data_IF_733206896544
#
_entry.id   IF_733206896544
#
_cell.length_a   1.000
_cell.length_b   1.000
_cell.length_c   1.000
_cell.angle_alpha   90.00
_cell.angle_beta   90.00
_cell.angle_gamma   90.00
#
_symmetry.space_group_name_H-M   'P 1'
#
loop_
_entity.id
_entity.type
_entity.pdbx_description
1 polymer ?
#
# COMPACT_ATOMS: atom_id res chain seq x y z
N UNK A 1 -22.48 6.48 4.06
CA UNK A 1 -21.17 6.61 4.88
C UNK A 1 -20.17 6.92 4.14
N UNK A 2 -19.21 6.12 3.41
CA UNK A 2 -18.10 6.41 2.66
C UNK A 2 -18.09 8.10 2.02
N UNK A 3 -18.91 8.26 1.75
CA UNK A 3 -19.36 10.09 0.83
C UNK A 3 -18.40 11.08 2.41
N UNK A 4 -18.66 11.01 3.34
CA UNK A 4 -18.09 11.66 4.24
C UNK A 4 -16.66 11.67 4.56
N UNK A 5 -15.99 10.36 4.81
CA UNK A 5 -14.52 10.52 4.71
C UNK A 5 -14.17 11.17 3.49
N UNK A 6 -14.55 11.14 2.26
CA UNK A 6 -14.54 11.14 0.78
C UNK A 6 -14.25 13.18 0.81
N UNK A 7 -15.16 13.39 1.66
CA UNK A 7 -15.54 14.86 1.82
C UNK A 7 -14.40 15.60 2.80
N UNK A 8 -14.41 14.85 3.68
CA UNK A 8 -13.43 15.70 4.84
C UNK A 8 -12.05 15.40 4.30
N UNK A 9 -11.51 13.89 3.68
CA UNK A 9 -10.05 13.49 2.98
C UNK A 9 -9.83 14.80 2.02
N UNK A 10 -11.03 15.29 0.51
CA UNK A 10 -11.14 16.34 -0.02
C UNK A 10 -11.23 18.09 0.60
N UNK A 11 -11.99 17.95 1.94
CA UNK A 11 -11.55 19.14 2.15
C UNK A 11 -9.88 19.51 2.79
N UNK A 12 -9.71 18.49 3.82
CA UNK A 12 -7.73 18.67 3.92
C UNK A 12 -7.11 19.00 3.30
N UNK A 13 -7.23 17.70 1.87
CA UNK A 13 -6.11 17.95 0.78
C UNK A 13 -6.48 19.54 0.12
N UNK A 14 -7.60 20.25 -0.22
CA UNK A 14 -8.11 21.08 -0.65
C UNK A 14 -7.29 22.31 0.21
N UNK A 15 -7.53 22.48 1.40
CA UNK A 15 -7.14 22.87 2.56
C UNK A 15 -5.51 23.21 2.35
N UNK A 16 -4.79 22.28 2.43
CA UNK A 16 -3.34 21.90 2.91
C UNK A 16 -2.73 22.67 1.21
N UNK A 17 -3.35 21.93 -0.31
CA UNK A 17 -2.83 22.52 -1.50
C UNK A 17 -3.31 24.22 -1.39
N UNK A 18 -4.15 24.53 -1.35
CA UNK A 18 -4.55 26.29 -1.25
C UNK A 18 -2.91 26.95 -0.70
N UNK A 19 -2.80 26.45 0.77
CA UNK A 19 -1.67 26.80 1.16
C UNK A 19 -0.55 27.00 0.30
N UNK A 20 -0.40 25.86 0.35
CA UNK A 20 1.24 25.68 -0.84
C UNK A 20 1.06 26.46 -1.94
N UNK A 21 -0.24 26.44 -2.88
CA UNK A 21 -0.45 27.18 -3.94
C UNK A 21 0.27 28.77 -3.89
N UNK A 22 0.09 29.39 -2.64
CA UNK A 22 0.87 30.68 -2.38
C UNK A 22 1.96 30.54 -2.18
N UNK A 23 2.60 31.66 -3.65
CA UNK A 23 4.35 31.90 -3.19
C UNK A 23 5.15 32.28 -2.33
N UNK A 24 4.26 32.69 -1.23
CA UNK A 24 5.17 33.23 0.44
C UNK A 24 5.31 32.22 1.07
N UNK A 25 4.55 31.06 0.38
CA UNK A 25 4.75 29.61 1.58
C UNK A 25 5.43 28.54 0.72
N UNK A 26 5.66 28.64 -0.15
CA UNK A 26 6.43 27.49 -0.77
C UNK A 26 8.18 27.81 -0.79
N UNK A 27 8.85 29.00 -0.66
CA UNK A 27 9.53 29.38 -0.08
C UNK A 27 10.56 29.24 1.42
N UNK A 28 9.02 29.20 2.41
CA UNK A 28 9.63 28.77 3.16
C UNK A 28 9.37 27.17 3.22
N UNK A 29 8.65 27.00 2.86
CA UNK A 29 9.26 24.97 2.69
C UNK A 29 10.59 24.68 2.27
N UNK A 30 11.35 25.01 1.35
CA UNK A 30 12.09 24.94 0.76
C UNK A 30 13.37 25.64 1.61
N UNK A 31 13.38 26.65 2.06
CA UNK A 31 14.58 26.77 3.20
C UNK A 31 14.18 25.68 5.02
N UNK A 32 12.88 25.16 5.03
CA UNK A 32 12.96 23.68 5.97
C UNK A 32 13.97 22.34 5.34
N UNK A 33 13.47 22.57 4.04
CA UNK A 33 14.07 21.17 3.54
C UNK A 33 15.58 20.97 3.56
N UNK A 34 16.34 22.52 3.15
CA UNK A 34 17.78 22.89 3.52
C UNK A 34 18.04 22.47 4.91
N UNK A 35 17.81 22.39 5.68
CA UNK A 35 17.65 22.50 7.17
C UNK A 35 17.60 21.16 7.86
N UNK A 36 16.95 20.05 7.36
CA UNK A 36 16.87 18.83 7.52
C UNK A 36 18.34 18.09 7.04
N UNK A 37 19.13 18.42 5.96
CA UNK A 37 20.08 17.71 5.12
C UNK A 37 21.30 18.17 6.53
N UNK A 38 21.12 19.12 7.25
CA UNK A 38 22.21 18.84 8.59
C UNK A 38 22.26 18.47 9.75
N UNK A 39 22.89 16.99 9.34
CA UNK A 39 23.59 16.43 10.58
C UNK A 39 24.35 17.00 11.62
N UNK A 40 24.06 17.61 12.67
CA UNK A 40 25.13 17.90 13.86
C UNK A 40 24.89 16.87 14.86
N UNK A 41 25.23 15.56 15.24
CA UNK A 41 25.58 15.35 16.62
C UNK A 41 26.56 16.18 17.25
N UNK A 42 25.65 16.54 18.51
CA UNK A 42 26.41 16.54 19.50
C UNK A 42 25.44 16.03 21.19
N UNK A 43 25.70 15.19 21.76
CA UNK A 43 24.92 15.25 23.17
C UNK A 43 25.40 16.34 24.01
N UNK A 44 24.90 15.83 25.27
CA UNK A 44 24.84 17.00 26.28
C UNK A 44 24.14 17.19 27.25
N UNK A 45 23.69 16.68 28.12
CA UNK A 45 23.11 16.51 29.73
C UNK A 45 21.93 17.80 30.07
N UNK A 46 20.76 17.93 30.72
CA UNK A 46 20.32 18.53 32.29
C UNK A 46 20.24 19.74 32.09
N UNK A 47 19.46 20.47 32.17
CA UNK A 47 18.87 21.23 33.59
C UNK A 47 16.96 21.43 33.07
N UNK A 48 17.04 21.81 34.55
CA UNK A 48 15.90 22.07 35.36
C UNK A 48 15.25 23.51 35.30
N UNK A 49 14.24 23.34 35.90
CA UNK A 49 13.20 25.04 36.63
C UNK A 49 12.57 25.60 35.43
N UNK A 50 11.19 26.05 35.94
CA UNK A 50 10.49 26.21 37.07
C UNK A 50 8.97 26.17 36.57
N UNK A 51 8.21 26.04 37.60
CA UNK A 51 6.90 26.25 37.48
C UNK A 51 6.74 27.63 37.76
N UNK A 52 5.15 28.02 37.19
CA UNK A 52 4.28 29.22 37.52
C UNK A 52 2.91 28.93 37.25
N UNK A 53 2.13 28.41 38.27
CA UNK A 53 0.35 28.37 38.12
C UNK A 53 0.11 29.44 37.55
N UNK A 54 -1.38 29.74 36.68
CA UNK A 54 -1.95 30.34 36.50
C UNK A 54 -3.60 30.01 35.32
N UNK A 55 -4.14 29.13 36.12
CA UNK A 55 -5.74 29.25 35.49
C UNK A 55 -6.02 30.61 34.94
N UNK A 56 -6.84 31.06 33.56
CA UNK A 56 -8.15 30.61 33.98
C UNK A 56 -8.43 30.17 32.19
N UNK A 57 -10.19 29.56 32.61
CA UNK A 57 -11.27 29.34 32.05
C UNK A 57 -10.86 29.53 30.06
N UNK A 58 -11.24 28.53 29.46
CA UNK A 58 -11.34 27.65 28.56
C UNK A 58 -12.74 28.12 27.55
N UNK A 59 -12.95 29.16 26.81
CA UNK A 59 -14.27 29.04 25.98
C UNK A 59 -13.67 28.47 24.64
N UNK A 60 -14.18 27.65 24.18
CA UNK A 60 -13.98 26.62 22.80
C UNK A 60 -13.56 27.89 21.97
N UNK A 61 -12.63 27.96 21.79
CA UNK A 61 -11.87 28.51 21.17
C UNK A 61 -11.42 28.05 19.77
N UNK A 62 -12.27 27.80 18.31
CA UNK A 62 -12.35 27.34 17.07
C UNK A 62 -10.22 27.72 17.15
N UNK A 63 -10.05 26.55 17.32
CA UNK A 63 -8.00 26.33 17.28
C UNK A 63 -8.22 27.09 15.69
N UNK A 64 -7.36 27.93 15.71
CA UNK A 64 -6.77 28.59 14.49
C UNK A 64 -5.37 27.79 14.49
N UNK A 65 -6.33 27.18 12.95
CA UNK A 65 -5.23 26.71 12.50
C UNK A 65 -4.09 27.13 11.51
N UNK A 66 -3.34 27.79 12.22
CA UNK A 66 -2.32 28.72 12.03
C UNK A 66 -1.05 27.83 11.88
N UNK A 67 -0.85 27.02 11.95
CA UNK A 67 0.42 26.05 11.46
C UNK A 67 0.61 25.51 10.45
N UNK A 68 1.82 25.53 9.64
CA UNK A 68 1.82 25.42 8.02
C UNK A 68 1.81 23.90 7.92
N UNK A 69 0.92 23.80 7.03
CA UNK A 69 0.26 22.11 7.17
C UNK A 69 1.08 21.32 5.95
N UNK A 70 1.93 21.00 6.02
CA UNK A 70 2.52 20.13 5.50
C UNK A 70 1.85 18.77 5.53
N UNK A 71 0.99 18.29 4.71
CA UNK A 71 0.35 17.07 4.47
C UNK A 71 0.69 15.62 4.05
N UNK A 72 1.32 15.02 4.63
CA UNK A 72 1.38 13.94 4.38
C UNK A 72 0.55 13.00 3.65
N UNK A 73 1.08 11.73 2.84
CA UNK A 73 -0.03 10.53 2.66
C UNK A 73 -0.33 10.09 3.73
N UNK A 74 0.19 9.80 5.07
CA UNK A 74 -0.15 8.93 6.13
C UNK A 74 -1.52 9.53 6.65
N UNK A 75 -1.65 11.54 6.46
CA UNK A 75 -2.34 12.28 7.46
C UNK A 75 -3.23 11.55 6.47
N UNK A 76 -3.50 11.66 5.23
CA UNK A 76 -4.86 11.18 4.58
C UNK A 76 -5.30 9.76 4.79
N UNK A 77 -4.34 8.78 4.23
CA UNK A 77 -5.02 7.81 4.71
C UNK A 77 -4.89 7.33 6.68
N UNK A 78 -4.67 7.92 7.62
CA UNK A 78 -5.07 7.73 8.43
C UNK A 78 -6.71 8.47 8.65
N UNK A 79 -6.95 9.00 7.84
CA UNK A 79 -8.63 9.61 7.76
C UNK A 79 -9.70 8.28 7.46
N UNK A 80 -8.97 7.64 6.35
CA UNK A 80 -9.67 6.31 5.99
C UNK A 80 -9.05 5.25 6.37
N UNK A 81 -8.31 5.36 7.32
CA UNK A 81 -8.39 4.08 8.03
C UNK A 81 -9.28 4.11 9.72
N UNK A 82 -9.10 5.27 9.88
CA UNK A 82 -10.29 5.49 11.48
C UNK A 82 -11.54 5.94 10.16
N UNK A 83 -11.73 5.67 9.23
CA UNK A 83 -13.13 5.92 9.20
C UNK A 83 -13.77 4.54 9.05
N UNK A 84 -12.53 3.74 8.35
CA UNK A 84 -13.03 2.20 8.12
C UNK A 84 -13.71 1.73 9.42
N UNK A 85 -12.78 1.92 10.22
CA UNK A 85 -12.42 1.19 12.41
C UNK A 85 -14.39 1.63 12.62
N UNK A 86 -14.68 2.89 12.39
CA UNK A 86 -15.95 3.50 12.90
C UNK A 86 -17.35 2.94 11.73
N UNK A 87 -17.00 3.05 10.69
CA UNK A 87 -18.28 2.26 9.57
C UNK A 87 -17.98 0.49 9.76
N UNK A 88 -17.23 -0.30 9.82
CA UNK A 88 -17.54 -1.17 9.87
C UNK A 88 -16.82 -1.87 10.77
N UNK A 89 -17.26 -1.67 12.12
CA UNK A 89 -16.52 -1.90 13.49
C UNK A 89 -16.26 -3.84 13.21
N UNK A 90 -16.80 -4.46 12.95
CA UNK A 90 -16.26 -6.21 12.53
C UNK A 90 -15.54 -6.30 11.69
N UNK A 91 -15.12 -5.63 11.18
CA UNK A 91 -13.99 -5.91 9.76
C UNK A 91 -12.40 -4.68 9.97
N UNK A 92 -12.30 -4.49 10.88
CA UNK A 92 -11.71 -2.48 11.07
C UNK A 92 -10.16 -3.34 10.75
N UNK A 93 -9.66 -1.78 10.04
CA UNK A 93 -7.91 -1.79 8.94
C UNK A 93 -7.69 -0.85 10.08
N UNK A 94 -6.08 -1.74 10.26
CA UNK A 94 -5.74 -1.34 11.74
C UNK A 94 -3.97 -0.89 10.82
N UNK A 95 -2.81 0.27 11.24
CA UNK A 95 -1.56 -0.01 10.56
C UNK A 95 -1.15 -0.92 11.32
N UNK A 96 -0.51 -2.22 10.39
CA UNK A 96 0.18 -3.14 10.39
C UNK A 96 1.86 -2.46 11.48
N UNK A 97 2.47 -1.72 11.06
CA UNK A 97 3.82 -1.11 11.83
C UNK A 97 3.48 -0.29 12.94
N UNK A 98 2.41 -0.46 13.66
CA UNK A 98 1.88 -0.02 14.49
C UNK A 98 1.64 -1.05 15.80
N UNK A 99 1.61 -2.42 15.52
CA UNK A 99 1.42 -3.52 15.70
C UNK A 99 2.76 -4.03 16.88
N UNK A 100 2.47 -5.28 17.08
CA UNK A 100 3.68 -5.74 18.28
C UNK A 100 4.78 -6.50 17.29
N UNK A 101 5.68 -6.65 17.48
CA UNK A 101 7.16 -7.54 16.67
C UNK A 101 6.49 -8.73 15.88
N UNK A 102 5.30 -9.73 17.03
CA UNK A 102 5.03 -11.12 16.63
C UNK A 102 4.46 -10.88 15.32
N UNK A 103 3.78 -9.88 14.82
CA UNK A 103 3.77 -9.57 13.52
C UNK A 103 4.44 -9.14 11.86
N UNK A 104 5.86 -9.23 12.67
CA UNK A 104 7.03 -9.46 11.44
C UNK A 104 7.29 -10.55 11.27
N UNK A 105 6.17 -11.98 11.22
CA UNK A 105 5.94 -13.63 11.42
C UNK A 105 6.10 -13.27 9.46
N UNK A 106 5.70 -12.36 8.88
CA UNK A 106 5.25 -11.87 7.41
C UNK A 106 3.97 -12.06 6.78
N UNK A 107 2.62 -12.28 7.50
CA UNK A 107 1.77 -12.46 7.21
C UNK A 107 0.90 -11.24 7.47
N UNK A 108 0.52 -10.63 6.73
CA UNK A 108 -0.96 -9.44 7.10
C UNK A 108 -2.12 -10.06 6.43
N UNK A 109 -2.40 -10.30 5.18
CA UNK A 109 -3.53 -10.99 4.72
C UNK A 109 -3.57 -12.24 4.24
N UNK A 110 -4.42 -13.15 4.73
CA UNK A 110 -4.87 -13.98 4.00
C UNK A 110 -6.21 -14.24 3.58
N UNK A 111 -6.36 -14.61 2.40
CA UNK A 111 -7.50 -14.26 1.50
C UNK A 111 -7.66 -15.99 0.69
N UNK A 112 -8.04 -16.99 1.83
CA UNK A 112 -8.84 -17.75 0.86
C UNK A 112 -9.74 -18.09 0.34
N UNK A 113 -9.72 -18.48 -1.27
CA UNK A 113 -10.81 -18.52 -2.00
C UNK A 113 -11.07 -20.03 -2.22
N UNK A 114 -10.40 -20.83 -1.86
CA UNK A 114 -10.48 -22.42 -1.35
C UNK A 114 -9.34 -22.58 -0.28
N UNK A 115 -10.37 -23.80 1.00
CA UNK A 115 -9.36 -24.30 1.74
C UNK A 115 -9.98 -25.74 1.92
N UNK A 116 -9.04 -26.25 1.20
CA UNK A 116 -8.99 -27.52 1.10
C UNK A 116 -10.28 -28.00 0.10
N UNK A 117 -11.33 -28.29 0.28
CA UNK A 117 -12.57 -28.87 -0.76
C UNK A 117 -13.27 -27.32 -0.38
N UNK A 118 -13.46 -26.54 0.54
CA UNK A 118 -14.39 -25.85 0.95
C UNK A 118 -13.75 -24.44 0.21
N UNK A 119 -15.04 -23.91 -0.58
CA UNK A 119 -15.42 -22.83 -1.30
C UNK A 119 -16.13 -21.80 -0.03
N UNK A 120 -14.39 -20.62 -0.51
CA UNK A 120 -15.21 -19.58 0.33
C UNK A 120 -16.37 -18.72 0.19
N UNK A 121 -17.42 -18.44 0.54
CA UNK A 121 -18.23 -18.06 -0.17
C UNK A 121 -18.38 -15.96 -0.38
N UNK A 122 -17.57 -15.61 0.40
CA UNK A 122 -16.79 -14.38 0.05
C UNK A 122 -16.26 -14.31 -1.28
N UNK A 123 -15.29 -14.89 -1.22
CA UNK A 123 -14.21 -14.62 -2.29
C UNK A 123 -14.08 -16.14 -3.33
N UNK A 124 -14.45 -16.77 -3.27
CA UNK A 124 -14.48 -17.88 -4.34
C UNK A 124 -15.34 -17.39 -5.98
N UNK A 125 -15.98 -16.33 -5.50
CA UNK A 125 -16.20 -15.55 -7.12
C UNK A 125 -14.93 -15.01 -7.65
N UNK A 126 -14.05 -14.60 -7.10
CA UNK A 126 -13.00 -14.19 -7.85
C UNK A 126 -11.57 -15.34 -8.51
N UNK A 127 -12.04 -16.55 -8.24
CA UNK A 127 -11.59 -17.97 -8.24
C UNK A 127 -10.67 -18.26 -9.68
N UNK A 128 -11.59 -17.95 -10.53
CA UNK A 128 -11.22 -17.96 -11.51
C UNK A 128 -10.54 -16.55 -12.60
N UNK A 129 -10.54 -15.71 -11.88
CA UNK A 129 -9.97 -13.97 -11.85
C UNK A 129 -8.20 -14.13 -11.65
N UNK A 130 -8.20 -14.86 -10.06
CA UNK A 130 -7.42 -15.29 -9.14
C UNK A 130 -6.23 -16.66 -10.28
N UNK A 131 -6.75 -17.62 -10.69
CA UNK A 131 -6.47 -18.65 -11.64
C UNK A 131 -5.66 -17.92 -13.00
N UNK A 132 -7.00 -17.32 -13.72
CA UNK A 132 -5.84 -16.66 -14.84
C UNK A 132 -4.49 -15.54 -14.43
N UNK A 133 -4.83 -14.77 -13.37
CA UNK A 133 -3.85 -13.93 -13.18
C UNK A 133 -2.36 -14.92 -12.67
N UNK A 134 -2.46 -15.90 -12.06
CA UNK A 134 -1.46 -17.05 -11.29
C UNK A 134 -1.02 -17.22 -12.93
N UNK A 135 -1.57 -17.47 -13.57
CA UNK A 135 -1.28 -18.29 -15.40
C UNK A 135 -0.58 -17.24 -15.76
N UNK A 136 -0.90 -15.96 -15.99
CA UNK A 136 -0.42 -15.17 -16.83
C UNK A 136 0.87 -14.47 -15.76
N UNK A 137 1.37 -14.85 -14.86
CA UNK A 137 2.33 -14.24 -14.33
C UNK A 137 3.28 -15.55 -14.73
N UNK A 138 2.86 -16.75 -14.17
CA UNK A 138 3.65 -18.42 -14.65
C UNK A 138 4.21 -17.97 -16.02
N UNK A 139 3.56 -17.83 -16.96
CA UNK A 139 3.69 -18.03 -18.29
C UNK A 139 4.37 -16.51 -18.74
N UNK A 140 4.81 -15.31 -18.38
CA UNK A 140 5.11 -14.03 -18.40
C UNK A 140 6.54 -14.56 -17.59
N UNK A 141 6.74 -15.06 -16.34
CA UNK A 141 8.06 -15.33 -15.40
C UNK A 141 8.84 -16.34 -16.13
N UNK A 142 8.09 -17.25 -16.32
CA UNK A 142 8.81 -18.46 -16.49
C UNK A 142 9.07 -19.29 -14.97
N UNK A 143 8.92 -18.67 -14.32
CA UNK A 143 9.16 -19.40 -13.14
C UNK A 143 8.24 -19.42 -11.63
N UNK A 144 8.08 -20.24 -10.88
CA UNK A 144 7.04 -19.73 -9.41
C UNK A 144 8.33 -19.90 -8.39
N UNK A 145 7.58 -19.67 -7.17
CA UNK A 145 8.37 -20.12 -6.32
C UNK A 145 7.72 -20.74 -5.64
N UNK A 146 8.96 -21.74 -4.57
CA UNK A 146 8.04 -23.14 -3.45
C UNK A 146 8.07 -22.31 -2.33
N UNK A 147 7.48 -23.56 -1.14
CA UNK A 147 7.74 -23.21 0.05
C UNK A 147 8.59 -22.77 1.28
N UNK A 148 9.68 -23.02 0.49
CA UNK A 148 10.97 -22.57 0.83
C UNK A 148 11.41 -20.77 0.22
N UNK A 149 10.97 -20.44 -0.49
CA UNK A 149 11.55 -19.49 -1.45
C UNK A 149 12.13 -19.87 -2.48
N UNK A 150 12.38 -21.05 -2.75
CA UNK A 150 12.91 -21.70 -3.90
C UNK A 150 12.31 -21.38 -5.31
N UNK A 151 13.17 -20.66 -5.94
CA UNK A 151 12.66 -20.76 -7.56
C UNK A 151 12.46 -22.00 -8.34
N UNK A 152 11.62 -22.39 -8.92
CA UNK A 152 11.33 -23.86 -9.81
C UNK A 152 10.88 -22.97 -11.06
N UNK A 153 11.81 -23.34 -12.08
CA UNK A 153 11.99 -22.79 -13.75
C UNK A 153 11.11 -23.43 -14.28
N UNK A 154 9.81 -22.59 -15.10
CA UNK A 154 9.15 -23.15 -15.88
C UNK A 154 9.60 -23.07 -17.29
N UNK A 155 11.18 -24.24 -17.79
CA UNK A 155 11.43 -23.41 -18.66
C UNK A 155 11.07 -24.69 -19.91
N UNK A 156 10.40 -25.73 -19.79
CA UNK A 156 9.96 -27.08 -20.73
C UNK A 156 8.45 -26.04 -21.13
N UNK A 157 8.23 -26.00 -22.54
CA UNK A 157 7.23 -26.24 -23.55
C UNK A 157 6.33 -26.49 -23.00
N UNK A 158 5.79 -27.71 -22.92
CA UNK A 158 4.79 -28.93 -22.47
C UNK A 158 4.64 -28.87 -21.09
N UNK A 159 5.31 -28.10 -20.02
CA UNK A 159 4.63 -27.32 -18.97
C UNK A 159 3.81 -25.88 -19.32
N UNK A 160 4.17 -25.29 -20.19
CA UNK A 160 3.94 -24.23 -20.56
C UNK A 160 2.46 -23.85 -21.28
N UNK A 161 2.54 -25.38 -22.09
CA UNK A 161 1.32 -25.21 -22.26
C UNK A 161 0.01 -25.74 -21.54
N UNK A 162 0.50 -26.53 -20.97
CA UNK A 162 -0.86 -27.34 -19.46
C UNK A 162 -0.52 -26.21 -18.67
N UNK A 163 -0.21 -25.13 -18.54
CA UNK A 163 -0.39 -23.66 -17.54
C UNK A 163 -1.49 -22.91 -18.29
N UNK A 164 -1.37 -23.01 -19.51
CA UNK A 164 -2.18 -22.42 -20.81
C UNK A 164 -3.53 -22.77 -20.45
N UNK A 165 -3.35 -23.84 -20.56
CA UNK A 165 -5.02 -24.66 -20.90
C UNK A 165 -5.80 -25.11 -19.35
N UNK A 166 -4.81 -24.70 -18.45
CA UNK A 166 -5.24 -25.61 -16.47
C UNK A 166 -6.44 -24.63 -16.45
N UNK A 167 -7.75 -25.08 -16.25
CA UNK A 167 -8.90 -24.76 -15.90
C UNK A 167 -8.90 -24.96 -13.98
N UNK A 168 -7.99 -25.72 -13.68
CA UNK A 168 -7.99 -24.96 -12.20
C UNK A 168 -6.71 -25.15 -11.22
N UNK A 169 -6.84 -25.02 -9.86
CA UNK A 169 -5.90 -24.83 -9.21
C UNK A 169 -4.99 -25.81 -8.65
N UNK A 170 -5.28 -27.57 -8.91
CA UNK A 170 -5.02 -28.56 -8.91
C UNK A 170 -4.14 -28.63 -10.12
N UNK A 171 -4.62 -28.34 -11.56
CA UNK A 171 -3.84 -28.43 -12.72
C UNK A 171 -2.57 -27.93 -12.51
N UNK A 172 -2.71 -26.72 -12.38
CA UNK A 172 -1.53 -25.71 -11.98
C UNK A 172 -0.67 -26.57 -11.57
N UNK A 173 -0.79 -27.21 -9.83
CA UNK A 173 -0.35 -27.95 -9.41
C UNK A 173 0.39 -29.18 -9.37
N UNK A 174 -0.27 -29.85 -10.56
CA UNK A 174 -0.05 -30.72 -10.84
C UNK A 174 1.19 -31.01 -12.35
N UNK A 175 1.19 -29.29 -12.56
CA UNK A 175 1.87 -28.88 -13.20
C UNK A 175 3.26 -28.80 -12.15
N UNK A 176 3.52 -28.17 -11.42
CA UNK A 176 4.58 -27.46 -11.17
C UNK A 176 4.54 -28.47 -10.04
N UNK A 177 4.43 -29.50 -9.26
CA UNK A 177 4.46 -30.87 -8.61
C UNK A 177 4.89 -30.60 -7.42
N UNK A 178 4.44 -29.55 -6.54
CA UNK A 178 4.83 -29.26 -5.43
C UNK A 178 4.12 -27.91 -5.04
N UNK A 179 3.97 -27.45 -3.17
CA UNK A 179 3.43 -26.28 -3.14
C UNK A 179 3.91 -25.28 -3.71
N UNK A 180 3.58 -23.69 -3.92
CA UNK A 180 3.97 -23.13 -4.78
C UNK A 180 3.32 -21.47 -4.68
N UNK A 181 4.15 -20.56 -4.84
CA UNK A 181 3.43 -19.09 -5.39
C UNK A 181 4.05 -18.46 -5.71
N UNK A 182 3.01 -17.35 -7.05
CA UNK A 182 3.62 -16.49 -7.52
C UNK A 182 3.30 -14.89 -7.13
N UNK A 183 4.09 -14.16 -7.55
CA UNK A 183 3.29 -12.89 -6.87
C UNK A 183 2.91 -11.86 -8.16
N UNK A 184 2.45 -10.47 -8.17
CA UNK A 184 2.19 -9.48 -8.34
C UNK A 184 3.49 -9.08 -8.74
N UNK A 185 3.54 -8.01 -9.92
CA UNK A 185 4.90 -7.15 -9.71
C UNK A 185 4.42 -5.89 -10.02
N UNK A 186 4.95 -4.50 -9.70
CA UNK A 186 4.87 -3.56 -9.69
C UNK A 186 5.88 -2.53 -9.90
N UNK A 187 5.65 -2.15 -11.13
CA UNK A 187 7.44 -1.45 -11.66
C UNK A 187 7.75 -0.02 -10.04
N UNK A 188 8.70 0.08 -9.37
CA UNK A 188 8.73 1.17 -8.90
C UNK A 188 8.95 2.51 -9.43
N UNK A 189 8.06 3.67 -8.55
CA UNK A 189 8.62 4.75 -8.87
C UNK A 189 9.58 5.82 -8.32
N UNK A 190 9.79 4.46 -6.62
CA UNK A 190 11.02 5.43 -5.59
C UNK A 190 12.13 4.78 -6.20
N UNK A 191 12.57 3.62 -6.73
CA UNK A 191 13.75 3.30 -7.43
C UNK A 191 13.26 2.81 -8.72
N UNK A 192 14.45 3.14 -9.84
CA UNK A 192 14.44 3.47 -10.72
C UNK A 192 14.42 2.14 -11.56
N UNK A 193 13.85 1.45 -12.42
CA UNK A 193 13.96 0.41 -12.94
C UNK A 193 14.16 -1.27 -12.03
N UNK A 194 13.76 -0.81 -10.58
CA UNK A 194 12.83 -2.00 -10.13
C UNK A 194 11.46 -2.40 -9.71
N UNK A 195 10.97 -3.80 -10.04
CA UNK A 195 9.77 -4.35 -9.87
C UNK A 195 9.70 -4.61 -8.42
N UNK A 196 9.11 -4.45 -7.77
CA UNK A 196 8.69 -4.75 -6.29
C UNK A 196 7.63 -5.83 -6.36
N UNK A 197 8.17 -6.84 -5.31
CA UNK A 197 7.31 -7.95 -5.43
C UNK A 197 5.64 -7.03 -4.62
N UNK A 198 4.22 -7.59 -5.43
CA UNK A 198 3.12 -7.19 -5.16
C UNK A 198 2.40 -8.72 -4.03
N UNK A 199 1.17 -8.78 -4.06
CA UNK A 199 0.53 -9.76 -3.77
C UNK A 199 0.64 -11.04 -4.25
N UNK A 200 1.41 -12.63 -3.34
CA UNK A 200 1.38 -13.32 -3.66
C UNK A 200 -0.04 -14.40 -3.72
N UNK A 201 0.01 -15.06 -4.98
CA UNK A 201 -1.09 -15.79 -5.14
C UNK A 201 -0.22 -17.43 -4.86
N UNK A 202 -0.83 -17.87 -3.79
CA UNK A 202 -0.39 -19.11 -3.19
C UNK A 202 -1.39 -20.77 -3.55
N UNK A 203 -0.77 -21.81 -3.93
CA UNK A 203 -1.43 -23.17 -4.11
C UNK A 203 -0.62 -23.71 -3.08
N UNK A 204 -1.25 -24.60 -2.26
CA UNK A 204 -0.99 -25.17 -1.46
C UNK A 204 -1.60 -26.76 -0.93
N UNK A 205 -1.21 -28.16 -1.73
CA UNK A 205 -2.22 -29.15 -1.79
C UNK A 205 -2.08 -29.42 0.31
N UNK A 206 -3.38 -30.12 0.51
CA UNK A 206 -3.76 -29.74 2.20
C UNK A 206 -4.10 -31.55 1.98
N UNK A 207 -2.92 -32.64 1.04
CA UNK A 207 -3.56 -33.94 1.01
C UNK A 207 -4.52 -34.59 0.61
N UNK A 208 -5.54 -35.09 1.60
CA UNK A 208 -6.86 -35.96 1.02
C UNK A 208 -7.93 -34.81 1.00
N UNK A 209 -7.71 -33.96 1.59
CA UNK A 209 -8.48 -32.91 2.01
C UNK A 209 -8.80 -31.37 0.58
N UNK A 210 -7.93 -31.66 -0.50
CA UNK A 210 -7.66 -30.71 -1.67
C UNK A 210 -7.00 -29.57 -1.53
N UNK A 211 -7.06 -28.58 -1.54
CA UNK A 211 -6.52 -27.47 -1.85
C UNK A 211 -6.41 -26.23 -1.41
N UNK A 212 -5.79 -25.75 -0.89
CA UNK A 212 -5.53 -24.36 -0.55
C UNK A 212 -5.03 -23.45 -1.47
N UNK A 213 -5.86 -22.52 -2.01
CA UNK A 213 -5.87 -21.58 -2.80
C UNK A 213 -6.04 -20.12 -2.71
N UNK A 214 -5.20 -19.28 -2.42
CA UNK A 214 -4.84 -18.29 -1.34
C UNK A 214 -4.09 -16.93 -2.25
N UNK A 215 -5.13 -15.64 -1.94
CA UNK A 215 -4.10 -14.23 -2.02
C UNK A 215 -3.65 -13.99 -0.94
N UNK A 216 -2.31 -13.97 -0.68
CA UNK A 216 -1.27 -13.31 0.48
C UNK A 216 -0.88 -11.77 0.46
N UNK A 217 -0.74 -11.12 1.44
CA UNK A 217 0.50 -10.18 0.89
C UNK A 217 0.64 -10.12 2.57
N UNK A 218 2.96 -10.67 1.78
CA UNK A 218 3.86 -10.49 2.93
C UNK A 218 3.45 -9.62 3.35
N UNK A 219 4.15 -9.03 4.97
CA UNK A 219 4.39 -8.11 5.91
C UNK A 219 5.48 -8.34 6.28
N UNK A 220 6.53 -8.27 6.14
CA UNK A 220 7.89 -8.18 6.23
C UNK A 220 8.49 -7.08 6.61
N UNK A 221 9.19 -6.60 7.46
CA UNK A 221 9.94 -5.12 7.72
C UNK A 221 10.62 -4.72 6.30
N UNK A 222 11.18 -5.55 5.67
CA UNK A 222 12.26 -5.01 4.64
C UNK A 222 11.17 -4.78 3.39
N UNK A 223 9.85 -4.90 3.52
CA UNK A 223 8.86 -5.08 2.43
C UNK A 223 8.25 -3.57 3.13
N UNK A 224 7.88 -3.12 4.12
CA UNK A 224 6.81 -2.13 4.45
C UNK A 224 8.25 -0.45 4.37
N UNK A 225 9.77 -1.09 4.53
CA UNK A 225 10.77 0.19 3.90
C UNK A 225 10.23 0.19 2.67
N UNK A 226 10.40 -0.26 1.35
CA UNK A 226 10.16 -0.08 0.21
C UNK A 226 8.95 0.41 -0.13
N UNK A 227 7.63 0.08 0.59
CA UNK A 227 6.13 0.45 -0.10
C UNK A 227 6.32 1.68 0.91
N UNK A 228 6.94 2.10 2.08
CA UNK A 228 6.74 3.53 2.55
C UNK A 228 7.45 4.50 2.09
N UNK A 229 8.59 3.88 1.01
CA UNK A 229 9.58 5.06 0.03
C UNK A 229 8.44 5.08 -1.32
N UNK A 230 7.97 4.15 -1.88
CA UNK A 230 7.02 3.94 -3.04
C UNK A 230 5.68 5.16 -2.64
N UNK A 231 5.08 4.94 -1.63
CA UNK A 231 4.15 5.86 -0.73
C UNK A 231 4.28 7.02 -0.53
N UNK A 232 5.78 7.80 -0.65
CA UNK A 232 6.02 8.77 0.24
C UNK A 232 6.57 9.75 -1.61
N UNK A 233 7.20 9.08 -2.82
CA UNK A 233 7.15 8.79 -4.04
C UNK A 233 6.08 8.94 -5.03
N UNK A 234 4.61 8.34 -4.93
CA UNK A 234 3.33 8.69 -5.25
C UNK A 234 2.93 9.69 -4.70
N UNK A 235 3.08 10.02 -3.59
CA UNK A 235 2.15 11.46 -2.96
C UNK A 235 2.93 12.70 -3.54
N UNK A 236 4.40 12.82 -3.98
CA UNK A 236 4.58 13.87 -4.55
C UNK A 236 4.73 13.66 -5.81
N UNK A 237 4.54 12.43 -6.50
CA UNK A 237 3.84 12.78 -7.85
C UNK A 237 1.96 13.01 -8.21
N UNK A 238 1.65 12.59 -6.96
CA UNK A 238 -0.01 13.56 -7.40
C UNK A 238 0.12 14.67 -6.69
N UNK A 239 0.80 15.12 -6.15
CA UNK A 239 1.29 16.82 -5.86
C UNK A 239 1.88 17.55 -7.25
N UNK A 240 2.67 17.01 -7.82
CA UNK A 240 3.04 17.19 -8.84
C UNK A 240 2.12 17.44 -10.10
N UNK A 241 1.55 16.34 -10.37
CA UNK A 241 1.01 16.10 -11.95
C UNK A 241 -0.37 17.29 -11.02
N UNK A 242 -0.73 17.69 -9.98
CA UNK A 242 -1.94 18.59 -9.75
C UNK A 242 -1.45 20.24 -9.81
N UNK A 243 -0.20 20.24 -9.16
CA UNK A 243 0.19 21.84 -9.03
C UNK A 243 1.10 21.84 -10.18
N UNK A 244 1.24 21.56 -11.29
CA UNK A 244 2.31 22.01 -12.21
C UNK A 244 1.85 23.27 -13.31
N UNK A 245 0.42 22.57 -13.70
CA UNK A 245 -0.45 23.94 -13.99
C UNK A 245 -1.03 24.46 -13.48
N UNK A 246 -0.35 26.72 -13.55
CA UNK A 246 -1.11 27.33 -12.70
C UNK A 246 -2.10 28.04 -13.12
N UNK A 247 -2.53 27.46 -14.57
CA UNK A 247 -4.06 27.64 -14.72
C UNK A 247 -4.69 25.98 -15.35
N UNK A 248 -5.02 25.49 -13.92
CA UNK A 248 -6.19 24.31 -14.52
C UNK A 248 -6.77 23.96 -15.81
N UNK A 249 -6.06 23.73 -16.71
CA UNK A 249 -7.10 23.37 -18.05
C UNK A 249 -7.54 22.07 -17.88
N UNK A 250 -8.74 21.59 -17.71
CA UNK A 250 -9.22 20.92 -17.97
C UNK A 250 -8.87 19.84 -18.95
N UNK A 251 -7.55 19.69 -19.49
CA UNK A 251 -6.97 18.86 -20.26
C UNK A 251 -7.39 17.36 -19.81
N UNK A 252 -8.42 16.50 -20.68
CA UNK A 252 -8.34 15.09 -20.20
C UNK A 252 -7.13 14.40 -20.00
N UNK A 253 -5.80 14.71 -20.29
CA UNK A 253 -4.71 14.10 -20.33
C UNK A 253 -4.45 14.45 -19.44
N UNK A 254 -4.21 15.58 -18.44
CA UNK A 254 -4.13 15.90 -17.28
C UNK A 254 -4.97 15.36 -15.85
N UNK A 255 -5.66 14.84 -16.34
CA UNK A 255 -6.91 14.67 -15.21
C UNK A 255 -6.57 13.14 -15.11
N UNK A 256 -6.22 11.92 -16.52
CA UNK A 256 -5.85 10.97 -16.17
C UNK A 256 -4.61 10.47 -16.03
N UNK A 257 -3.19 11.40 -15.92
CA UNK A 257 -2.73 11.38 -15.50
C UNK A 257 -2.53 11.38 -13.37
N UNK A 258 -3.17 12.60 -12.86
CA UNK A 258 -4.03 12.71 -11.74
C UNK A 258 -4.28 11.12 -11.12
N UNK A 259 -5.88 11.00 -12.14
CA UNK A 259 -6.27 9.34 -11.79
C UNK A 259 -5.29 8.28 -11.51
N UNK A 260 -4.29 8.39 -12.50
CA UNK A 260 -3.18 6.82 -12.36
C UNK A 260 -2.41 7.31 -11.39
N UNK A 261 -1.78 8.46 -11.21
CA UNK A 261 -1.02 8.41 -9.76
C UNK A 261 -1.89 8.05 -8.16
N UNK A 262 -3.34 8.23 -8.40
CA UNK A 262 -4.24 8.14 -7.31
C UNK A 262 -4.37 6.46 -7.49
N UNK A 263 -4.75 6.17 -8.15
CA UNK A 263 -4.72 4.22 -7.93
C UNK A 263 -3.46 3.69 -8.08
N UNK A 264 -1.95 4.12 -8.02
CA UNK A 264 -1.24 3.94 -8.11
C UNK A 264 -0.64 3.65 -6.08
N UNK A 265 -0.83 5.19 -5.53
CA UNK A 265 -0.84 5.20 -4.63
C UNK A 265 -1.57 3.94 -3.87
N UNK A 266 -2.78 4.06 -4.48
CA UNK A 266 -3.75 3.59 -3.56
C UNK A 266 -3.29 1.92 -3.63
N UNK A 267 -3.11 1.26 -4.97
CA UNK A 267 -2.13 0.29 -5.10
C UNK A 267 -1.07 -0.39 -4.02
N UNK A 268 -0.10 0.78 -3.85
CA UNK A 268 0.84 1.00 -2.96
C UNK A 268 0.55 0.94 -1.10
N UNK A 269 -0.80 1.52 -0.80
CA UNK A 269 -1.34 1.23 0.55
C UNK A 269 -1.28 0.17 0.47
N UNK A 270 -2.27 -0.25 -0.23
CA UNK A 270 -2.71 -2.08 0.25
C UNK A 270 -1.65 -2.80 0.36
N UNK A 271 -0.69 -2.66 -0.17
CA UNK A 271 0.35 -3.21 -0.20
C UNK A 271 1.48 -2.94 0.79
N UNK A 272 1.22 -2.26 1.67
CA UNK A 272 2.70 -1.41 2.41
C UNK A 272 1.97 -2.06 3.74
#
# INVERSE_FOLDING_TARGET
MAGLAAIEIAQKVSKAWRFLRNPKNSAKLVRRRDKHNMSVNRGGYCSTSTLSAGSPTSSPSEERVSSGISLSWQDVYNIAVKWRQISEPCDPVVWVNKLSEEFNSGFGSHTPLLLGQAKIVRYYPYYLRTLEAAKTIMLDLKYVNNAEDRAIFLTDIEKLKKIEVASSCSDLYNVVGETYWVATRCDSIAFQGRRLEGTRITTQNVGKTGFDFAIRTPCTPSRWEEYQEEMTAAWEAICEAYCSDPNPTRDSNALDAVKAAILRMTYYWYQS
#
